data_IF_606890938517
#
_entry.id   IF_606890938517
#
_cell.length_a   1.000
_cell.length_b   1.000
_cell.length_c   1.000
_cell.angle_alpha   90.00
_cell.angle_beta   90.00
_cell.angle_gamma   90.00
#
_symmetry.space_group_name_H-M   'P 1'
#
loop_
_entity.id
_entity.type
_entity.pdbx_description
1 polymer ?
#
# COMPACT_ATOMS: atom_id res chain seq x y z
N UNK A 1 34.93 13.02 3.97
CA UNK A 1 35.60 12.57 4.68
C UNK A 1 35.44 13.06 6.60
N UNK A 2 35.19 14.48 6.80
CA UNK A 2 35.09 15.18 7.95
C UNK A 2 33.77 14.63 8.83
N UNK A 3 32.58 14.53 7.94
CA UNK A 3 31.91 14.03 8.85
C UNK A 3 31.21 12.48 9.27
N UNK A 4 32.01 11.51 8.30
CA UNK A 4 32.17 9.75 8.74
C UNK A 4 31.95 9.70 9.74
N UNK A 5 33.13 10.27 10.86
CA UNK A 5 33.44 10.01 12.40
C UNK A 5 32.11 10.62 13.02
N UNK A 6 31.96 11.38 12.74
CA UNK A 6 30.75 12.33 14.14
C UNK A 6 29.33 11.43 13.32
N UNK A 7 28.90 11.21 11.95
CA UNK A 7 27.86 10.50 12.07
C UNK A 7 28.05 8.91 12.32
N UNK A 8 29.20 8.19 12.67
CA UNK A 8 29.35 6.99 12.98
C UNK A 8 28.78 7.02 14.30
N UNK A 9 29.82 8.22 15.29
CA UNK A 9 29.51 8.22 16.53
C UNK A 9 28.48 8.70 16.56
N UNK A 10 27.65 9.13 16.30
CA UNK A 10 25.76 9.34 16.06
C UNK A 10 25.21 8.32 16.27
N UNK A 11 25.37 7.18 15.18
CA UNK A 11 24.54 6.37 15.00
C UNK A 11 24.75 5.18 16.16
N UNK A 12 25.86 4.82 16.72
CA UNK A 12 26.01 3.91 18.03
C UNK A 12 25.89 4.93 18.85
N UNK A 13 25.30 5.98 19.44
CA UNK A 13 24.74 6.67 20.19
C UNK A 13 23.17 6.35 20.14
N UNK A 14 22.95 6.16 18.91
CA UNK A 14 21.32 6.01 18.85
C UNK A 14 21.15 4.40 18.79
N UNK A 15 21.97 3.66 18.61
CA UNK A 15 21.74 2.10 19.13
C UNK A 15 21.68 1.62 17.26
N UNK A 16 21.97 2.88 16.35
CA UNK A 16 21.46 2.50 15.14
C UNK A 16 22.11 1.72 13.73
N UNK A 17 23.92 1.88 14.86
CA UNK A 17 25.01 0.69 13.67
C UNK A 17 24.15 -0.13 13.46
N UNK A 18 23.33 -1.54 13.61
CA UNK A 18 23.38 -2.46 13.37
C UNK A 18 22.36 -2.22 12.43
N UNK A 19 21.10 -1.71 12.38
CA UNK A 19 20.59 -1.22 11.28
C UNK A 19 21.22 -0.53 9.88
N UNK A 20 22.31 0.21 10.05
CA UNK A 20 23.24 1.12 8.93
C UNK A 20 24.34 -0.40 8.52
N UNK A 21 24.86 -1.23 9.18
CA UNK A 21 25.84 -2.11 8.72
C UNK A 21 25.31 -3.09 8.46
N UNK A 22 24.05 -3.68 8.57
CA UNK A 22 23.32 -4.77 8.55
C UNK A 22 22.38 -5.22 7.38
N UNK A 23 21.88 -3.59 7.32
CA UNK A 23 20.43 -3.44 6.37
C UNK A 23 21.28 -2.76 5.44
N UNK A 24 20.51 -1.48 5.73
CA UNK A 24 20.64 -0.21 4.85
C UNK A 24 22.20 0.02 4.06
N UNK A 25 23.39 -0.13 4.17
CA UNK A 25 24.34 -0.28 3.41
C UNK A 25 24.99 -0.60 2.51
N UNK A 26 24.70 -2.53 2.93
CA UNK A 26 24.91 -4.01 2.04
C UNK A 26 23.25 -3.53 0.96
N UNK A 27 22.34 -2.99 1.15
CA UNK A 27 20.96 -2.93 0.55
C UNK A 27 21.39 -1.34 -0.75
N UNK A 28 22.19 -0.78 -0.44
CA UNK A 28 21.94 0.18 -1.61
C UNK A 28 23.01 -0.70 -2.78
N UNK A 29 23.86 -1.84 -2.59
CA UNK A 29 24.37 -2.56 -3.62
C UNK A 29 23.25 -3.26 -4.31
N UNK A 30 22.65 -4.03 -3.31
CA UNK A 30 21.19 -4.73 -3.85
C UNK A 30 20.78 -4.06 -4.80
N UNK A 31 20.07 -2.73 -4.42
CA UNK A 31 18.95 -1.85 -5.26
C UNK A 31 20.02 -1.61 -6.66
N UNK A 32 21.43 -0.95 -6.46
CA UNK A 32 22.03 -0.77 -7.66
C UNK A 32 21.74 -1.48 -8.46
N UNK A 33 22.24 -2.93 -8.51
CA UNK A 33 22.24 -4.02 -9.93
C UNK A 33 20.91 -4.32 -9.83
N UNK A 34 19.50 -4.13 -9.16
CA UNK A 34 17.98 -4.11 -9.80
C UNK A 34 17.84 -3.51 -10.76
N UNK A 35 18.17 -2.08 -10.44
CA UNK A 35 17.87 -0.88 -11.21
C UNK A 35 18.82 -0.71 -12.77
N UNK A 36 20.08 -1.50 -12.47
CA UNK A 36 20.46 -1.71 -13.41
C UNK A 36 20.17 -2.98 -14.19
N UNK A 37 19.67 -4.13 -13.93
CA UNK A 37 19.05 -5.29 -14.52
C UNK A 37 17.63 -4.93 -15.19
N UNK A 38 16.91 -3.69 -14.64
CA UNK A 38 15.45 -3.59 -15.15
C UNK A 38 14.79 -4.98 -15.27
N UNK A 39 13.19 -4.41 -15.50
CA UNK A 39 12.21 -5.00 -16.16
C UNK A 39 12.36 -5.22 -17.64
N UNK A 40 11.62 -6.37 -18.08
CA UNK A 40 11.27 -6.40 -19.67
C UNK A 40 9.90 -6.27 -19.66
N UNK A 41 9.56 -5.59 -20.61
CA UNK A 41 8.33 -5.41 -20.90
C UNK A 41 7.60 -5.20 -22.23
N UNK A 42 6.68 -5.84 -22.83
CA UNK A 42 6.16 -6.15 -24.25
C UNK A 42 5.67 -5.36 -24.68
N UNK A 43 6.34 -3.92 -25.61
CA UNK A 43 5.94 -2.65 -26.14
C UNK A 43 5.31 -3.07 -27.12
N UNK A 44 4.86 -4.29 -27.53
CA UNK A 44 3.83 -4.05 -29.08
C UNK A 44 2.64 -4.55 -27.90
N UNK A 45 2.37 -5.40 -26.98
CA UNK A 45 1.32 -5.05 -26.22
C UNK A 45 0.72 -4.01 -25.61
N UNK A 46 1.61 -2.99 -24.94
CA UNK A 46 1.70 -1.96 -24.16
C UNK A 46 0.76 -0.86 -25.37
N UNK A 47 1.32 -0.90 -26.38
CA UNK A 47 0.86 0.03 -28.00
C UNK A 47 -0.45 -0.34 -28.08
N UNK A 48 -0.92 -2.05 -27.98
CA UNK A 48 -2.06 -2.36 -28.72
C UNK A 48 -3.39 -1.98 -27.41
N UNK A 49 -2.90 -2.17 -25.94
CA UNK A 49 -2.83 -1.53 -25.02
C UNK A 49 -4.16 -0.38 -24.97
N UNK A 50 -2.31 0.83 -25.41
CA UNK A 50 -2.72 2.13 -25.23
C UNK A 50 -4.20 2.67 -26.40
N UNK A 51 -4.07 2.13 -27.11
CA UNK A 51 -5.29 2.12 -28.67
C UNK A 51 -6.07 1.46 -28.41
N UNK A 52 -6.29 1.02 -27.59
CA UNK A 52 -7.34 0.40 -26.97
C UNK A 52 -8.57 1.20 -26.32
N UNK A 53 -7.51 1.54 -25.17
CA UNK A 53 -8.13 2.43 -23.84
C UNK A 53 -8.37 3.78 -25.12
N UNK A 54 -7.80 4.25 -25.39
CA UNK A 54 -7.94 5.90 -26.54
C UNK A 54 -9.53 5.10 -26.88
N UNK A 55 -9.98 4.08 -27.53
CA UNK A 55 -11.18 4.47 -27.93
C UNK A 55 -12.16 4.62 -26.88
N UNK A 56 -11.67 3.63 -25.87
CA UNK A 56 -12.70 3.34 -24.67
C UNK A 56 -13.23 4.99 -23.77
N UNK A 57 -11.87 5.49 -23.70
CA UNK A 57 -11.62 6.47 -23.42
C UNK A 57 -12.85 8.16 -24.32
N UNK A 58 -12.78 7.64 -25.52
CA UNK A 58 -13.44 8.58 -26.72
C UNK A 58 -15.33 8.00 -26.28
N UNK A 59 -15.25 6.77 -26.39
CA UNK A 59 -16.70 6.54 -26.03
C UNK A 59 -17.46 6.59 -24.99
N UNK A 60 -16.51 7.10 -23.62
CA UNK A 60 -16.88 7.58 -22.58
C UNK A 60 -17.34 9.07 -22.65
N UNK A 61 -16.17 9.94 -22.96
CA UNK A 61 -16.18 11.00 -23.63
C UNK A 61 -17.77 11.34 -24.11
N UNK A 62 -18.18 10.67 -25.42
CA UNK A 62 -19.24 10.91 -25.94
C UNK A 62 -20.53 10.64 -25.06
N UNK A 63 -20.32 9.58 -24.40
CA UNK A 63 -21.47 9.35 -23.46
C UNK A 63 -21.84 10.11 -22.52
N UNK A 64 -20.85 11.03 -21.79
CA UNK A 64 -20.43 12.07 -20.50
C UNK A 64 -20.99 13.30 -21.10
N UNK A 65 -20.64 13.43 -22.50
CA UNK A 65 -21.32 14.47 -23.85
C UNK A 65 -22.42 14.77 -23.46
N UNK A 66 -23.21 13.52 -23.33
CA UNK A 66 -24.97 13.36 -23.80
C UNK A 66 -25.58 13.31 -23.07
N UNK A 67 -25.31 13.08 -21.93
CA UNK A 67 -25.46 13.88 -20.33
C UNK A 67 -25.35 14.76 -19.61
N UNK A 68 -24.18 15.70 -20.10
CA UNK A 68 -24.21 17.00 -19.35
C UNK A 68 -25.07 18.34 -20.97
N UNK A 69 -25.50 17.53 -21.91
CA UNK A 69 -25.64 18.73 -22.59
C UNK A 69 -24.56 19.74 -23.08
N UNK A 70 -23.56 19.42 -23.38
CA UNK A 70 -22.40 19.63 -23.61
C UNK A 70 -21.08 19.96 -23.26
N UNK A 71 -19.96 20.47 -24.39
CA UNK A 71 -18.94 19.71 -24.04
C UNK A 71 -18.02 20.47 -22.62
N UNK A 72 -17.37 19.73 -22.33
CA UNK A 72 -16.46 20.51 -20.58
C UNK A 72 -15.19 19.57 -20.26
N UNK A 73 -14.27 20.22 -19.85
CA UNK A 73 -13.16 19.49 -18.96
C UNK A 73 -13.38 18.47 -18.34
N UNK A 74 -13.72 17.19 -18.25
CA UNK A 74 -13.91 16.09 -17.54
C UNK A 74 -13.22 16.29 -16.56
N UNK A 75 -11.54 16.03 -16.92
CA UNK A 75 -10.51 16.65 -15.81
C UNK A 75 -10.54 17.12 -15.04
N UNK A 76 -11.00 18.34 -15.39
CA UNK A 76 -11.11 20.03 -13.99
C UNK A 76 -12.06 19.40 -13.29
N UNK A 77 -12.12 19.17 -11.95
CA UNK A 77 -12.33 18.97 -10.46
C UNK A 77 -13.50 19.87 -10.55
N UNK A 78 -13.48 21.27 -10.84
CA UNK A 78 -14.34 22.36 -11.14
C UNK A 78 -15.40 22.04 -11.95
N UNK A 79 -15.34 22.24 -12.62
CA UNK A 79 -16.27 22.01 -14.00
C UNK A 79 -17.19 20.80 -13.76
N UNK A 80 -16.55 19.62 -13.48
CA UNK A 80 -16.98 18.47 -13.30
C UNK A 80 -18.25 18.95 -11.95
N UNK A 81 -17.50 19.50 -11.05
CA UNK A 81 -18.26 19.92 -9.73
C UNK A 81 -19.69 20.67 -9.91
N UNK A 82 -19.17 21.79 -11.07
CA UNK A 82 -20.17 22.90 -11.26
C UNK A 82 -21.68 21.84 -12.12
N UNK A 83 -21.24 21.24 -13.52
CA UNK A 83 -22.07 20.02 -13.75
C UNK A 83 -22.84 19.31 -12.92
N UNK A 84 -22.17 18.30 -11.81
CA UNK A 84 -22.69 17.30 -11.03
C UNK A 84 -23.96 17.78 -10.26
N UNK A 85 -23.45 19.04 -9.42
CA UNK A 85 -23.82 19.66 -8.23
C UNK A 85 -25.09 20.93 -8.56
N UNK A 86 -24.87 21.44 -9.51
CA UNK A 86 -25.30 22.68 -9.86
C UNK A 86 -26.35 22.56 -11.07
N UNK A 87 -25.41 21.64 -12.20
CA UNK A 87 -26.59 21.55 -13.67
C UNK A 87 -27.27 20.20 -13.18
N UNK A 88 -26.75 19.03 -12.97
CA UNK A 88 -27.67 18.07 -12.77
C UNK A 88 -28.16 18.23 -11.46
N UNK A 89 -28.24 18.44 -10.60
CA UNK A 89 -28.84 18.91 -9.11
C UNK A 89 -28.11 17.88 -7.98
N UNK A 90 -27.37 17.38 -8.42
CA UNK A 90 -26.93 16.09 -7.79
C UNK A 90 -26.70 16.41 -5.69
N UNK A 91 -26.86 15.68 -5.36
CA UNK A 91 -26.83 16.08 -3.25
C UNK A 91 -25.10 16.06 -3.10
N UNK A 92 -25.28 16.86 -3.07
CA UNK A 92 -23.25 17.51 -2.34
C UNK A 92 -23.19 17.00 -1.66
N UNK A 93 -22.05 15.71 -1.36
CA UNK A 93 -21.52 14.63 -0.37
C UNK A 93 -20.45 15.53 0.91
N UNK A 94 -19.62 16.07 -0.03
CA UNK A 94 -18.54 16.56 0.41
C UNK A 94 -18.14 17.76 -0.26
N UNK A 95 -17.61 18.74 0.87
CA UNK A 95 -16.98 20.33 -0.13
C UNK A 95 -15.42 19.99 0.41
N UNK A 96 -14.42 20.18 -0.51
CA UNK A 96 -13.13 20.97 -0.48
C UNK A 96 -12.66 22.58 -0.13
N UNK A 97 -11.60 22.96 0.36
CA UNK A 97 -11.36 24.30 0.44
C UNK A 97 -11.65 25.20 -0.97
N UNK A 98 -12.07 24.50 -1.92
CA UNK A 98 -11.62 24.52 -3.43
C UNK A 98 -12.97 24.20 -4.23
N UNK A 99 -13.53 24.31 -3.71
CA UNK A 99 -15.30 23.50 -3.98
C UNK A 99 -15.99 22.28 -4.01
N UNK A 100 -16.32 21.32 -4.95
CA UNK A 100 -16.99 20.22 -4.25
C UNK A 100 -16.11 19.34 -4.62
N UNK A 101 -16.13 18.06 -3.95
CA UNK A 101 -15.17 16.90 -3.91
C UNK A 101 -16.03 15.99 -4.92
N UNK A 102 -15.44 15.90 -5.90
CA UNK A 102 -15.63 14.84 -7.01
C UNK A 102 -14.69 13.53 -6.57
N UNK A 103 -14.11 13.18 -5.57
CA UNK A 103 -13.10 12.05 -5.72
C UNK A 103 -14.42 10.76 -5.54
N UNK A 104 -13.23 9.45 -5.53
CA UNK A 104 -14.14 8.43 -6.51
C UNK A 104 -14.91 7.96 -4.75
N UNK A 105 -14.66 8.20 -4.17
CA UNK A 105 -15.33 8.13 -2.60
C UNK A 105 -16.81 8.20 -3.06
N UNK A 106 -16.74 9.85 -3.06
CA UNK A 106 -18.01 10.51 -3.45
C UNK A 106 -18.98 10.13 -4.67
N UNK A 107 -18.07 9.80 -5.42
CA UNK A 107 -18.89 9.34 -6.88
C UNK A 107 -19.36 8.28 -6.56
N UNK A 108 -18.71 7.09 -5.56
CA UNK A 108 -19.05 5.92 -5.48
C UNK A 108 -20.73 5.89 -4.56
N UNK A 109 -20.83 6.82 -3.88
CA UNK A 109 -22.15 7.43 -2.83
C UNK A 109 -22.96 8.00 -3.80
N UNK A 110 -22.56 8.59 -4.76
CA UNK A 110 -23.70 8.93 -6.06
C UNK A 110 -23.73 8.08 -7.28
N UNK A 111 -23.33 6.76 -7.28
CA UNK A 111 -23.42 6.16 -8.21
C UNK A 111 -24.85 5.21 -8.99
N UNK A 112 -25.83 5.77 -7.73
CA UNK A 112 -27.01 5.29 -8.11
C UNK A 112 -27.60 6.19 -8.63
N UNK A 113 -27.26 7.85 -8.69
CA UNK A 113 -28.11 8.90 -8.77
C UNK A 113 -28.23 9.46 -10.28
N UNK A 114 -27.31 9.20 -11.11
CA UNK A 114 -27.22 9.36 -12.04
C UNK A 114 -26.27 8.39 -13.37
N UNK A 115 -26.85 8.03 -14.38
CA UNK A 115 -25.92 7.42 -15.13
C UNK A 115 -24.51 7.78 -15.65
N UNK A 116 -24.43 9.27 -15.59
CA UNK A 116 -23.33 9.64 -16.10
C UNK A 116 -22.41 10.01 -14.91
N UNK A 117 -22.20 8.95 -13.57
CA UNK A 117 -21.55 8.80 -12.34
C UNK A 117 -20.71 7.91 -12.99
N UNK A 118 -21.83 6.55 -13.11
CA UNK A 118 -20.37 5.34 -13.77
C UNK A 118 -19.31 5.84 -14.91
N UNK A 119 -20.09 6.51 -15.77
CA UNK A 119 -19.37 7.02 -17.08
C UNK A 119 -18.16 7.85 -16.66
N UNK A 120 -18.20 8.31 -15.92
CA UNK A 120 -17.35 9.46 -15.30
C UNK A 120 -16.23 8.90 -14.77
N UNK A 121 -16.60 7.69 -13.75
CA UNK A 121 -15.81 6.86 -13.04
C UNK A 121 -14.62 5.71 -13.91
N UNK A 122 -15.70 5.43 -14.68
CA UNK A 122 -15.11 4.62 -15.98
C UNK A 122 -13.66 4.77 -16.66
N UNK A 123 -14.39 6.92 -17.24
CA UNK A 123 -13.26 7.60 -18.01
C UNK A 123 -12.14 8.17 -16.88
N UNK A 124 -12.17 7.93 -15.58
CA UNK A 124 -11.05 8.56 -14.92
C UNK A 124 -9.98 7.21 -14.63
N UNK A 125 -10.65 5.97 -14.42
CA UNK A 125 -9.60 4.90 -14.53
C UNK A 125 -9.13 4.45 -16.08
N UNK A 126 -9.87 4.87 -16.86
CA UNK A 126 -9.07 4.27 -18.44
C UNK A 126 -8.57 5.56 -18.82
N UNK A 127 -8.67 6.99 -17.90
CA UNK A 127 -7.74 8.16 -18.85
C UNK A 127 -6.82 7.64 -17.62
N UNK A 128 -6.57 6.95 -16.74
CA UNK A 128 -5.44 7.21 -15.75
C UNK A 128 -4.44 5.85 -16.10
N UNK A 129 -4.83 4.86 -16.41
CA UNK A 129 -4.20 3.59 -17.21
C UNK A 129 -3.65 3.77 -18.23
N UNK A 130 -4.21 4.56 -19.10
CA UNK A 130 -3.65 5.52 -20.83
C UNK A 130 -2.40 6.41 -20.11
N UNK A 131 -2.75 7.29 -19.63
CA UNK A 131 -1.79 8.57 -19.18
C UNK A 131 -0.36 8.12 -18.04
N UNK A 132 -0.70 6.84 -17.22
CA UNK A 132 0.27 6.72 -16.21
C UNK A 132 0.81 5.57 -16.59
N UNK A 133 0.35 4.88 -17.44
CA UNK A 133 0.57 3.48 -17.31
C UNK A 133 0.84 3.24 -18.89
N UNK A 134 0.00 3.09 -19.67
CA UNK A 134 0.30 2.65 -20.94
C UNK A 134 1.23 3.86 -21.50
N UNK A 135 0.53 5.13 -21.97
CA UNK A 135 2.08 5.90 -22.29
C UNK A 135 3.02 6.62 -21.62
N UNK A 136 2.67 6.57 -20.31
CA UNK A 136 3.66 6.52 -19.10
C UNK A 136 4.99 5.54 -19.11
N UNK A 137 4.69 4.35 -19.10
CA UNK A 137 5.16 3.35 -19.27
C UNK A 137 5.82 3.41 -20.66
N UNK A 138 5.43 4.05 -22.01
CA UNK A 138 6.10 3.40 -23.16
C UNK A 138 7.13 4.32 -23.16
N UNK A 139 7.23 5.37 -22.28
CA UNK A 139 8.55 6.47 -22.64
C UNK A 139 9.55 6.22 -21.51
N UNK A 140 9.39 4.87 -20.60
CA UNK A 140 10.42 4.59 -19.95
C UNK A 140 11.18 3.03 -20.49
N UNK A 141 10.84 2.75 -21.75
CA UNK A 141 11.35 1.94 -22.23
C UNK A 141 12.64 2.11 -22.53
N UNK A 142 13.78 1.23 -22.46
CA UNK A 142 15.33 1.90 -22.57
C UNK A 142 15.52 0.94 -23.87
N UNK A 143 16.59 1.33 -24.77
CA UNK A 143 17.02 0.62 -25.81
C UNK A 143 16.96 -0.79 -25.56
N UNK A 144 17.75 -1.51 -24.57
CA UNK A 144 17.63 -3.18 -24.04
C UNK A 144 16.16 -3.70 -24.21
N UNK A 145 15.00 -2.29 -24.28
CA UNK A 145 13.79 -2.95 -24.05
C UNK A 145 13.06 -3.37 -22.34
N UNK A 146 14.17 -2.63 -21.65
CA UNK A 146 13.73 -2.80 -20.39
C UNK A 146 13.39 -1.49 -19.62
N UNK A 147 12.98 -1.69 -18.75
CA UNK A 147 12.53 -0.59 -17.69
C UNK A 147 13.32 -0.31 -16.32
N UNK A 148 13.96 0.57 -16.17
CA UNK A 148 14.87 1.07 -14.99
C UNK A 148 14.36 2.13 -14.11
N UNK A 149 13.78 1.38 -13.10
CA UNK A 149 13.05 2.59 -12.11
C UNK A 149 14.37 2.11 -10.94
N UNK A 150 14.14 4.01 -10.52
CA UNK A 150 15.09 4.05 -9.02
C UNK A 150 14.43 3.55 -7.70
N UNK A 151 14.97 3.20 -7.24
CA UNK A 151 14.49 2.68 -6.07
C UNK A 151 15.22 3.98 -4.67
N UNK A 152 13.79 4.81 -3.87
CA UNK A 152 14.23 5.58 -3.01
C UNK A 152 14.02 5.02 -1.72
N UNK A 153 15.30 4.81 -1.26
CA UNK A 153 15.95 3.94 0.15
C UNK A 153 15.27 5.03 1.43
N UNK A 154 15.55 6.21 1.37
CA UNK A 154 15.77 7.59 2.17
C UNK A 154 14.39 8.63 2.18
N UNK A 155 13.40 8.16 1.87
CA UNK A 155 12.21 9.08 1.19
C UNK A 155 10.71 8.69 2.43
N UNK A 156 11.00 7.24 3.09
CA UNK A 156 9.25 7.06 3.83
C UNK A 156 10.26 7.05 4.79
N UNK A 157 9.50 7.58 5.47
CA UNK A 157 9.69 7.60 7.76
C UNK A 157 9.28 6.34 7.87
N UNK A 158 8.49 5.85 7.46
CA UNK A 158 8.78 3.92 8.00
C UNK A 158 9.56 3.06 7.64
N UNK A 159 10.92 3.12 6.46
CA UNK A 159 11.98 2.47 6.21
C UNK A 159 11.89 1.85 4.77
N UNK A 160 10.41 1.81 4.52
CA UNK A 160 9.92 0.91 2.89
C UNK A 160 10.82 1.89 1.73
N UNK A 161 11.05 1.21 0.71
CA UNK A 161 11.06 1.35 -0.42
C UNK A 161 10.36 2.56 -1.49
N UNK A 162 10.52 3.01 -2.02
CA UNK A 162 9.60 3.90 -2.56
C UNK A 162 10.06 3.31 -4.23
N UNK A 163 9.65 3.76 -5.26
CA UNK A 163 10.48 3.59 -6.82
C UNK A 163 9.69 4.76 -7.76
N UNK A 164 10.49 4.90 -8.03
CA UNK A 164 10.46 6.73 -9.53
C UNK A 164 10.95 6.40 -10.77
N UNK A 165 10.43 7.10 -11.57
CA UNK A 165 10.77 7.34 -12.58
C UNK A 165 11.00 5.65 -13.59
N UNK A 166 10.32 5.04 -13.82
CA UNK A 166 8.70 5.26 -13.09
C UNK A 166 8.45 4.31 -11.90
N UNK A 167 7.36 4.42 -11.06
CA UNK A 167 7.18 4.42 -10.32
C UNK A 167 6.52 2.59 -10.10
N UNK A 168 6.90 1.65 -10.30
CA UNK A 168 6.71 0.45 -10.35
C UNK A 168 6.31 -0.94 -9.17
N UNK A 169 6.25 0.04 -8.21
CA UNK A 169 5.22 -0.48 -6.63
C UNK A 169 3.61 -0.23 -6.40
N UNK A 170 3.27 0.53 -7.95
CA UNK A 170 1.95 0.79 -7.89
C UNK A 170 1.10 0.62 -9.26
N UNK A 171 1.70 -0.76 -9.87
CA UNK A 171 1.26 -1.02 -11.33
C UNK A 171 -0.16 -1.77 -10.75
N UNK A 172 -1.18 -1.16 -11.34
CA UNK A 172 -2.84 -2.01 -10.64
C UNK A 172 -2.59 -3.47 -10.53
N UNK A 173 -3.60 -3.51 -9.98
CA UNK A 173 -4.16 -5.58 -9.99
C UNK A 173 -5.26 -5.45 -9.77
N UNK A 174 -6.48 -4.25 -9.09
CA UNK A 174 -7.40 -4.57 -8.69
C UNK A 174 -8.52 -4.88 -9.72
N UNK A 175 -8.49 -4.35 -10.79
CA UNK A 175 -9.28 -4.44 -11.79
C UNK A 175 -8.82 -4.97 -13.24
N UNK A 176 -9.48 -5.90 -13.43
CA UNK A 176 -9.15 -6.70 -14.96
C UNK A 176 -8.39 -5.95 -16.47
N UNK A 177 -8.86 -4.81 -16.13
CA UNK A 177 -8.11 -4.22 -17.40
C UNK A 177 -6.65 -3.79 -16.45
N UNK A 178 -6.68 -3.20 -15.25
CA UNK A 178 -5.59 -3.02 -14.79
C UNK A 178 -4.59 -4.24 -14.62
N UNK A 179 -4.99 -5.36 -14.55
CA UNK A 179 -4.13 -6.57 -14.51
C UNK A 179 -3.22 -7.02 -16.03
N UNK A 180 -4.25 -6.47 -16.48
CA UNK A 180 -3.22 -6.57 -18.13
C UNK A 180 -2.14 -6.50 -18.06
N UNK A 181 -1.92 -5.03 -17.26
CA UNK A 181 -0.71 -4.10 -17.45
C UNK A 181 0.25 -5.09 -16.88
N UNK A 182 0.00 -5.54 -15.63
CA UNK A 182 1.22 -6.70 -15.62
C UNK A 182 1.27 -8.08 -16.24
N UNK A 183 0.88 -8.04 -16.94
CA UNK A 183 0.92 -9.47 -17.99
C UNK A 183 1.83 -8.92 -18.91
N UNK A 184 1.99 -7.65 -19.01
CA UNK A 184 3.13 -6.84 -20.44
C UNK A 184 4.75 -7.29 -19.89
N UNK A 185 4.41 -7.04 -18.25
CA UNK A 185 5.93 -7.28 -17.71
C UNK A 185 6.36 -8.95 -18.07
N UNK A 186 7.56 -8.92 -18.72
CA UNK A 186 7.70 -10.31 -19.22
C UNK A 186 9.02 -11.19 -18.85
N UNK A 187 9.36 -12.06 -18.07
CA UNK A 187 10.87 -12.15 -18.77
C UNK A 187 11.81 -12.02 -19.75
N UNK A 188 13.28 -12.48 -20.05
CA UNK A 188 13.63 -12.43 -21.02
C UNK A 188 13.14 -13.99 -21.25
N UNK A 189 13.60 -13.93 -22.82
CA UNK A 189 13.61 -15.37 -23.57
C UNK A 189 14.04 -16.63 -22.80
N UNK A 190 13.40 -17.60 -22.49
CA UNK A 190 14.06 -18.81 -21.81
C UNK A 190 13.92 -18.34 -20.48
N UNK A 191 13.34 -17.76 -20.14
CA UNK A 191 13.38 -17.39 -18.02
C UNK A 191 11.70 -17.07 -18.12
N UNK A 192 11.54 -17.46 -16.74
CA UNK A 192 10.25 -17.00 -16.17
C UNK A 192 10.60 -15.83 -14.78
N UNK A 193 9.11 -15.21 -15.07
CA UNK A 193 9.48 -14.48 -13.38
C UNK A 193 8.87 -15.32 -12.28
N UNK A 194 9.18 -15.13 -11.14
CA UNK A 194 9.43 -15.88 -9.84
C UNK A 194 8.88 -15.03 -8.90
N UNK A 195 7.64 -15.12 -8.80
CA UNK A 195 6.82 -14.14 -7.70
C UNK A 195 6.74 -14.83 -5.97
N UNK A 196 7.40 -14.15 -5.05
CA UNK A 196 7.55 -14.18 -3.56
C UNK A 196 7.18 -13.46 -2.48
N UNK A 197 5.95 -13.41 -2.34
CA UNK A 197 4.95 -12.70 -1.08
C UNK A 197 5.27 -13.21 0.28
N UNK A 198 5.47 -12.18 1.23
CA UNK A 198 5.02 -12.72 2.89
C UNK A 198 3.71 -12.41 2.75
N UNK A 199 3.06 -13.67 3.44
CA UNK A 199 1.42 -13.85 3.87
C UNK A 199 1.27 -13.41 5.13
N UNK A 200 0.75 -11.99 4.80
CA UNK A 200 0.55 -11.39 5.96
C UNK A 200 1.76 -10.70 7.03
N UNK A 201 2.69 -10.29 6.74
CA UNK A 201 3.74 -10.01 7.75
C UNK A 201 3.40 -8.97 8.69
N UNK A 202 2.47 -7.94 8.55
CA UNK A 202 2.62 -6.93 9.20
C UNK A 202 1.37 -7.33 10.46
N UNK A 203 0.44 -8.22 10.11
CA UNK A 203 0.19 -8.98 11.34
C UNK A 203 0.86 -10.16 11.88
N UNK A 204 1.95 -10.66 11.41
CA UNK A 204 2.86 -11.42 12.09
C UNK A 204 3.69 -10.79 12.97
N UNK A 205 4.37 -10.04 12.76
CA UNK A 205 5.02 -8.65 12.86
C UNK A 205 4.31 -8.41 14.47
N UNK A 206 2.80 -7.83 14.45
CA UNK A 206 1.93 -7.38 15.18
C UNK A 206 2.07 -8.39 16.36
N UNK A 207 1.53 -9.78 15.82
CA UNK A 207 1.80 -10.93 16.78
C UNK A 207 2.90 -10.95 17.83
N UNK A 208 4.30 -10.95 16.99
CA UNK A 208 5.41 -11.42 17.50
C UNK A 208 5.69 -9.74 18.58
N UNK A 209 5.49 -8.38 18.37
CA UNK A 209 5.93 -7.27 18.68
C UNK A 209 5.23 -6.98 20.62
N UNK A 210 3.47 -7.84 19.76
CA UNK A 210 2.85 -7.33 21.39
C UNK A 210 3.18 -9.04 22.06
N UNK A 211 3.68 -9.81 21.58
CA UNK A 211 3.75 -11.18 22.49
C UNK A 211 1.92 -11.53 23.04
N UNK A 212 1.17 -11.18 21.98
CA UNK A 212 0.15 -11.87 21.89
C UNK A 212 -0.27 -13.34 21.50
N UNK A 213 -0.62 -14.17 22.52
CA UNK A 213 -0.44 -15.66 22.82
C UNK A 213 -1.36 -16.23 21.57
N UNK A 214 -2.59 -15.49 21.48
CA UNK A 214 -3.61 -16.27 21.03
C UNK A 214 -2.99 -15.80 19.08
N UNK A 215 -3.27 -14.90 18.74
CA UNK A 215 -2.70 -14.04 17.77
C UNK A 215 -1.32 -14.97 17.03
N UNK A 216 -0.31 -15.42 18.06
CA UNK A 216 0.79 -16.21 17.73
C UNK A 216 0.85 -17.59 17.46
N UNK A 217 -0.58 -18.65 18.37
CA UNK A 217 -0.87 -20.02 17.93
C UNK A 217 -2.10 -19.80 16.50
N UNK A 218 -2.76 -18.69 16.51
CA UNK A 218 -3.62 -18.53 14.92
C UNK A 218 -2.36 -18.33 14.05
N UNK A 219 -1.49 -18.11 14.05
CA UNK A 219 -0.34 -18.31 12.82
C UNK A 219 0.38 -18.94 13.02
N UNK A 220 0.64 -19.94 14.14
CA UNK A 220 1.86 -21.21 14.43
C UNK A 220 0.42 -22.55 13.31
N UNK A 221 -0.87 -22.16 14.01
CA UNK A 221 -1.48 -23.46 13.30
C UNK A 221 -2.22 -23.27 11.58
N UNK A 222 -1.18 -22.42 11.49
CA UNK A 222 -1.73 -22.35 9.76
C UNK A 222 -3.38 -21.83 9.79
N UNK A 223 -4.16 -21.23 10.71
CA UNK A 223 -5.23 -20.63 10.62
C UNK A 223 -5.01 -19.01 9.91
N UNK A 224 -6.24 -19.13 9.24
CA UNK A 224 -6.68 -17.85 8.73
C UNK A 224 -7.33 -16.62 9.68
N UNK A 225 -6.19 -16.07 9.99
CA UNK A 225 -6.47 -14.89 10.52
C UNK A 225 -8.14 -13.77 10.35
N UNK A 226 -8.04 -13.64 9.37
CA UNK A 226 -9.02 -13.11 8.93
C UNK A 226 -10.44 -14.01 9.28
N UNK A 227 -10.73 -15.27 9.09
CA UNK A 227 -11.79 -16.37 9.28
C UNK A 227 -11.55 -16.17 11.03
N UNK A 228 -10.56 -16.44 11.91
CA UNK A 228 -10.39 -16.62 13.06
C UNK A 228 -11.08 -15.39 13.96
N UNK A 229 -10.61 -13.96 13.23
CA UNK A 229 -11.25 -13.33 13.81
C UNK A 229 -12.80 -12.88 13.90
N UNK A 230 -13.30 -13.09 12.59
CA UNK A 230 -14.37 -13.12 11.80
C UNK A 230 -15.62 -13.76 13.35
N UNK A 231 -15.22 -15.23 13.21
CA UNK A 231 -15.93 -16.24 13.88
C UNK A 231 -15.57 -15.60 15.92
N UNK A 232 -14.66 -14.78 16.22
CA UNK A 232 -14.38 -14.49 17.11
C UNK A 232 -15.48 -12.82 17.60
N UNK A 233 -14.94 -12.02 16.36
CA UNK A 233 -16.38 -10.84 16.70
C UNK A 233 -17.33 -10.91 16.23
N UNK A 234 -18.14 -12.10 15.78
CA UNK A 234 -19.44 -12.90 15.62
C UNK A 234 -20.10 -13.22 16.29
N UNK A 235 -19.15 -13.94 16.96
CA UNK A 235 -19.73 -15.28 18.00
C UNK A 235 -20.23 -16.55 17.07
N UNK A 236 -19.47 -16.63 15.95
CA UNK A 236 -19.79 -17.90 14.87
C UNK A 236 -19.04 -18.73 14.74
N UNK A 237 -19.31 -20.21 14.71
CA UNK A 237 -17.91 -21.34 14.51
C UNK A 237 -17.41 -20.89 13.08
N UNK A 238 -16.02 -21.33 13.29
CA UNK A 238 -15.04 -20.69 12.16
C UNK A 238 -15.66 -21.20 10.60
N UNK A 239 -16.79 -22.36 10.73
CA UNK A 239 -17.04 -23.15 9.39
C UNK A 239 -18.41 -22.39 8.59
N UNK A 240 -18.71 -21.48 10.34
CA UNK A 240 -19.87 -20.78 9.71
C UNK A 240 -19.79 -19.26 9.13
N UNK A 241 -18.58 -18.65 9.07
CA UNK A 241 -18.02 -17.72 8.58
C UNK A 241 -18.27 -16.75 7.61
N UNK A 242 -19.35 -16.38 6.89
CA UNK A 242 -19.56 -16.20 6.08
C UNK A 242 -18.44 -15.01 4.82
N UNK A 243 -18.11 -15.18 3.43
CA UNK A 243 -17.44 -14.06 3.00
C UNK A 243 -17.91 -12.59 3.74
N UNK A 244 -18.57 -12.08 3.86
CA UNK A 244 -18.91 -10.57 4.24
C UNK A 244 -18.25 -10.55 5.42
N UNK A 245 -18.65 -11.59 6.49
CA UNK A 245 -18.24 -11.45 7.77
C UNK A 245 -16.54 -11.61 7.65
N UNK A 246 -15.91 -12.10 6.79
CA UNK A 246 -14.17 -12.60 6.61
C UNK A 246 -13.95 -10.98 6.17
N UNK A 247 -14.64 -10.46 4.87
CA UNK A 247 -14.04 -9.41 4.97
C UNK A 247 -14.64 -8.22 5.95
N UNK A 248 -15.23 -8.24 6.53
CA UNK A 248 -15.46 -7.13 7.53
C UNK A 248 -14.20 -7.04 8.28
N UNK A 249 -13.99 -8.78 9.13
CA UNK A 249 -12.67 -9.13 9.85
C UNK A 249 -11.21 -8.55 9.34
N UNK A 250 -11.32 -8.66 8.03
CA UNK A 250 -10.02 -8.04 7.37
C UNK A 250 -10.10 -6.72 7.58
N UNK A 251 -10.89 -5.99 7.25
CA UNK A 251 -11.06 -4.40 7.16
C UNK A 251 -10.84 -3.95 8.91
N UNK A 252 -10.99 -4.89 10.18
CA UNK A 252 -11.12 -4.81 11.48
C UNK A 252 -9.37 -5.02 11.69
N UNK A 253 -8.71 -6.40 11.10
CA UNK A 253 -7.60 -6.64 11.48
C UNK A 253 -6.51 -5.59 10.79
N UNK A 254 -6.55 -5.06 9.59
CA UNK A 254 -5.71 -4.13 9.28
C UNK A 254 -6.06 -2.61 9.95
N UNK A 255 -7.26 -2.34 9.59
CA UNK A 255 -7.93 -1.15 10.45
C UNK A 255 -7.39 -1.12 12.06
N UNK A 256 -6.98 -2.15 13.18
CA UNK A 256 -6.13 -1.63 14.50
C UNK A 256 -4.65 -1.58 14.19
N UNK A 257 -4.11 -2.46 13.17
CA UNK A 257 -2.59 -2.12 12.91
C UNK A 257 -2.30 -0.14 12.77
N UNK A 258 -3.07 0.43 11.85
CA UNK A 258 -3.50 1.48 11.78
C UNK A 258 -3.83 2.07 12.52
N UNK A 259 -4.55 2.14 13.54
CA UNK A 259 -5.24 2.80 14.57
C UNK A 259 -6.19 3.31 14.33
N UNK A 260 -7.10 2.69 13.72
CA UNK A 260 -8.27 3.22 12.63
C UNK A 260 -9.03 3.35 13.72
N UNK A 261 -10.16 4.71 13.90
CA UNK A 261 -11.25 5.05 14.83
C UNK A 261 -12.58 4.39 14.65
N UNK A 262 -13.52 4.05 15.57
CA UNK A 262 -14.87 3.57 15.56
C UNK A 262 -15.30 4.47 14.11
N UNK A 263 -15.34 5.51 14.08
CA UNK A 263 -15.97 6.40 12.67
C UNK A 263 -15.58 5.84 11.39
N UNK A 264 -13.99 5.74 10.92
CA UNK A 264 -13.47 5.12 10.07
C UNK A 264 -13.58 3.47 9.61
N UNK A 265 -13.74 2.99 11.01
CA UNK A 265 -14.42 1.65 10.32
C UNK A 265 -15.66 1.17 10.35
N UNK A 266 -16.47 1.69 10.46
CA UNK A 266 -18.07 2.06 10.40
C UNK A 266 -18.21 2.39 9.41
N UNK A 267 -17.57 3.40 8.38
CA UNK A 267 -17.52 3.92 7.36
C UNK A 267 -17.09 2.86 6.34
N UNK A 268 -15.89 2.14 6.39
CA UNK A 268 -15.01 1.17 5.73
C UNK A 268 -15.96 -0.14 5.66
N UNK A 269 -17.06 -0.36 6.58
CA UNK A 269 -17.23 -1.57 6.46
C UNK A 269 -18.95 -1.70 6.33
N UNK A 270 -19.29 -0.15 6.61
CA UNK A 270 -21.11 0.05 6.33
C UNK A 270 -21.58 -0.34 7.73
N UNK A 271 -21.32 -0.44 8.39
CA UNK A 271 -22.22 -0.38 10.17
C UNK A 271 -22.17 0.70 10.79
N UNK A 272 -22.86 0.55 11.61
CA UNK A 272 -23.31 1.51 12.97
C UNK A 272 -21.82 1.90 13.79
N UNK A 273 -21.96 3.14 14.09
CA UNK A 273 -20.54 3.32 14.99
C UNK A 273 -20.36 2.70 16.25
N UNK A 274 -21.83 1.82 16.69
CA UNK A 274 -21.95 1.24 17.51
C UNK A 274 -21.83 -0.35 17.42
N UNK A 275 -21.76 -1.15 16.38
CA UNK A 275 -21.58 -2.55 16.10
C UNK A 275 -19.71 -2.59 15.68
N UNK A 276 -19.45 -0.99 15.02
CA UNK A 276 -17.80 -0.86 14.77
C UNK A 276 -17.24 -0.99 16.08
N UNK A 277 -17.77 -0.48 17.09
CA UNK A 277 -16.80 -0.28 18.37
C UNK A 277 -16.81 -1.46 18.89
N UNK A 278 -18.17 -2.20 19.13
CA UNK A 278 -18.65 -3.88 19.62
C UNK A 278 -17.34 -4.82 18.90
N UNK A 279 -16.70 -4.61 17.43
CA UNK A 279 -16.08 -5.26 16.95
C UNK A 279 -14.53 -5.17 17.39
N UNK A 280 -13.93 -3.74 17.44
CA UNK A 280 -13.06 -3.08 18.12
C UNK A 280 -12.92 -3.77 19.28
N UNK A 281 -13.71 -3.40 20.28
CA UNK A 281 -13.69 -4.42 22.03
C UNK A 281 -13.53 -6.12 21.67
N UNK A 282 -14.44 -6.56 21.11
CA UNK A 282 -14.52 -7.80 21.09
C UNK A 282 -12.90 -8.58 20.40
N UNK A 283 -12.38 -7.75 19.50
CA UNK A 283 -11.23 -8.02 19.09
C UNK A 283 -10.36 -7.75 20.31
N UNK A 284 -9.87 -6.69 20.50
CA UNK A 284 -9.22 -6.45 21.87
C UNK A 284 -9.03 -7.30 23.33
N UNK A 285 -10.44 -7.60 23.33
CA UNK A 285 -10.73 -8.53 24.62
C UNK A 285 -9.84 -9.59 23.96
N UNK A 286 -10.20 -10.43 22.93
CA UNK A 286 -9.60 -11.49 22.50
C UNK A 286 -7.91 -11.41 22.20
N UNK A 287 -7.50 -10.27 21.87
CA UNK A 287 -6.39 -10.21 21.33
C UNK A 287 -5.27 -9.40 22.80
N UNK A 288 -5.43 -10.05 23.73
CA UNK A 288 -5.11 -8.75 25.18
C UNK A 288 -3.86 -8.14 25.05
N UNK A 289 -2.67 -9.35 24.50
CA UNK A 289 -1.24 -8.32 24.17
C UNK A 289 -1.39 -7.37 23.57
N UNK A 290 -2.39 -7.25 21.86
CA UNK A 290 -2.60 -6.20 21.22
C UNK A 290 -2.67 -5.01 21.99
N UNK A 291 -3.50 -4.85 22.78
CA UNK A 291 -4.51 -4.06 23.48
C UNK A 291 -3.47 -3.57 24.34
N UNK A 292 -2.69 -4.30 24.99
CA UNK A 292 -1.73 -3.73 26.15
C UNK A 292 -0.23 -3.16 25.22
N UNK A 293 -0.23 -3.74 24.32
CA UNK A 293 0.87 -3.49 23.36
C UNK A 293 0.69 -1.52 22.54
N UNK A 294 -0.52 -1.81 22.27
CA UNK A 294 -1.49 -0.53 22.14
C UNK A 294 -1.31 0.97 22.97
N UNK A 295 -1.28 0.33 23.67
CA UNK A 295 -1.09 1.29 24.78
C UNK A 295 0.12 2.00 25.80
N UNK A 296 1.23 0.53 25.93
CA UNK A 296 2.67 0.56 25.98
C UNK A 296 3.11 1.67 24.63
N UNK A 297 2.75 1.20 23.55
CA UNK A 297 3.69 2.21 22.59
C UNK A 297 3.36 3.49 22.23
N UNK A 298 2.29 4.01 22.71
CA UNK A 298 1.71 5.37 22.23
C UNK A 298 3.00 6.00 23.71
N UNK A 299 2.14 5.76 24.75
CA UNK A 299 2.67 5.95 26.41
C UNK A 299 4.30 6.30 26.31
N UNK A 300 5.35 5.07 25.81
CA UNK A 300 6.78 5.57 25.58
C UNK A 300 7.14 6.25 24.52
N UNK A 301 6.52 6.48 23.28
CA UNK A 301 6.62 7.18 22.07
C UNK A 301 6.22 8.83 22.89
N UNK A 302 5.40 8.98 23.39
CA UNK A 302 5.08 10.42 24.58
C UNK A 302 6.37 11.03 24.99
N UNK A 303 6.27 9.86 25.69
CA UNK A 303 7.83 9.70 26.76
C UNK A 303 8.94 10.15 25.84
N UNK A 304 9.40 9.50 25.00
CA UNK A 304 10.82 9.64 24.33
C UNK A 304 11.11 10.39 22.80
N UNK A 305 9.25 11.11 22.71
CA UNK A 305 9.54 11.47 21.54
C UNK A 305 9.16 11.37 20.04
N UNK A 306 9.76 9.20 19.88
CA UNK A 306 9.87 9.03 18.84
C UNK A 306 9.30 7.54 18.92
N UNK A 307 9.18 6.60 17.94
CA UNK A 307 9.03 5.15 17.94
C UNK A 307 10.06 4.08 17.14
N UNK A 308 10.03 3.00 18.18
CA UNK A 308 11.15 2.59 16.68
C UNK A 308 10.59 0.81 16.27
N UNK A 309 11.63 0.66 15.49
CA UNK A 309 11.20 -1.17 14.43
C UNK A 309 12.12 -1.77 15.72
N UNK A 310 12.00 -3.03 15.61
CA UNK A 310 12.94 -4.20 16.26
C UNK A 310 14.20 -3.90 15.87
N UNK A 311 14.28 -3.50 14.58
CA UNK A 311 16.22 -2.72 14.46
C UNK A 311 16.77 -1.48 14.59
N UNK A 312 15.58 -0.80 15.33
CA UNK A 312 16.16 0.37 15.67
C UNK A 312 16.30 1.86 14.67
N UNK A 313 15.34 1.29 13.61
CA UNK A 313 14.81 2.51 12.71
C UNK A 313 14.01 3.03 13.99
N UNK A 314 14.55 4.34 14.10
CA UNK A 314 13.45 5.66 14.37
C UNK A 314 12.46 6.30 13.37
N UNK A 315 11.47 6.74 14.24
CA UNK A 315 10.63 8.03 13.59
C UNK A 315 10.46 8.90 14.97
N UNK A 316 10.54 10.08 14.49
CA UNK A 316 10.28 11.09 15.78
C UNK A 316 9.23 11.87 15.28
N UNK A 317 8.42 12.09 16.39
CA UNK A 317 7.09 12.40 16.61
C UNK A 317 6.96 13.66 17.47
N UNK A 318 6.84 14.83 17.07
CA UNK A 318 6.86 15.71 17.73
C UNK A 318 5.55 16.47 18.41
N UNK A 319 4.69 15.60 17.19
CA UNK A 319 3.02 16.09 17.13
C UNK A 319 2.40 15.33 18.25
N UNK A 320 3.05 14.32 18.80
CA UNK A 320 2.49 13.64 20.09
C UNK A 320 2.23 15.01 21.40
N UNK A 321 3.05 15.94 21.35
CA UNK A 321 3.14 16.86 22.40
C UNK A 321 1.86 17.81 21.94
N UNK A 322 0.89 18.08 20.77
CA UNK A 322 0.19 18.76 20.46
C UNK A 322 -0.78 18.86 21.15
N UNK A 323 -1.77 19.72 21.60
CA UNK A 323 -2.74 20.20 22.50
C UNK A 323 -3.73 19.91 21.54
N UNK A 324 -3.45 19.83 20.54
CA UNK A 324 -4.75 19.60 19.23
C UNK A 324 -4.81 18.27 19.39
N UNK A 325 -6.21 17.52 19.76
CA UNK A 325 -6.95 16.38 19.64
C UNK A 325 -6.84 15.86 18.16
N UNK A 326 -6.89 16.13 16.93
CA UNK A 326 -6.77 15.50 15.90
C UNK A 326 -4.85 15.49 15.29
N UNK A 327 -4.62 16.83 15.91
CA UNK A 327 -3.21 16.55 15.37
C UNK A 327 -2.58 15.25 16.35
N UNK A 328 -2.42 15.05 17.62
CA UNK A 328 -2.42 14.82 18.49
C UNK A 328 -2.63 12.78 18.47
N UNK A 329 -4.32 12.90 18.08
CA UNK A 329 -4.26 11.43 17.80
C UNK A 329 -3.82 11.07 16.39
N UNK A 330 -3.78 11.84 15.13
CA UNK A 330 -3.07 11.56 14.09
C UNK A 330 -1.68 10.93 14.72
N UNK A 331 -1.10 11.53 15.43
CA UNK A 331 0.50 11.33 15.70
C UNK A 331 0.48 9.88 16.62
N UNK A 332 -0.46 9.69 17.28
CA UNK A 332 -0.34 8.32 18.32
C UNK A 332 -1.00 6.99 17.05
N UNK A 333 -1.60 7.56 15.97
CA UNK A 333 -1.66 6.21 14.74
C UNK A 333 -0.46 5.74 14.25
N UNK A 334 0.74 7.10 13.98
CA UNK A 334 1.72 7.15 13.71
C UNK A 334 2.68 5.89 14.68
N UNK A 335 2.72 6.49 15.51
CA UNK A 335 2.86 5.86 16.50
C UNK A 335 3.15 4.18 16.81
N UNK A 336 1.67 4.11 16.79
CA UNK A 336 1.25 2.27 16.71
C UNK A 336 1.94 2.20 15.10
N UNK A 337 1.60 2.48 14.18
CA UNK A 337 1.89 1.83 13.00
C UNK A 337 3.31 1.51 12.42
N UNK A 338 3.95 3.15 12.90
CA UNK A 338 5.56 2.81 12.21
C UNK A 338 6.55 1.60 12.82
N UNK A 339 6.24 1.05 14.11
CA UNK A 339 6.78 -0.24 14.37
C UNK A 339 6.53 -1.56 14.07
N UNK A 340 4.89 -1.63 13.78
CA UNK A 340 4.33 -2.57 12.80
C UNK A 340 5.17 -2.32 11.28
N UNK A 341 5.09 -1.19 10.72
CA UNK A 341 4.96 -1.11 8.88
C UNK A 341 6.61 -1.50 8.99
N UNK A 342 7.20 -0.52 9.49
CA UNK A 342 8.62 -0.36 9.26
C UNK A 342 9.86 -1.64 9.88
N UNK A 343 9.03 -2.21 11.14
CA UNK A 343 10.08 -3.62 10.78
C UNK A 343 9.66 -4.78 9.94
N UNK A 344 8.44 -4.30 9.17
CA UNK A 344 8.32 -4.97 8.10
C UNK A 344 9.32 -5.20 6.98
N UNK A 345 9.25 -3.47 6.95
CA UNK A 345 10.63 -3.36 5.94
C UNK A 345 11.84 -3.69 5.72
N UNK A 346 11.98 -3.51 7.61
CA UNK A 346 13.38 -4.12 7.75
C UNK A 346 13.53 -5.65 7.14
N UNK A 347 12.78 -6.39 7.36
CA UNK A 347 12.18 -7.74 6.77
C UNK A 347 12.93 -7.68 5.81
N UNK A 348 12.13 -6.96 4.62
CA UNK A 348 12.00 -7.38 3.70
C UNK A 348 13.66 -7.13 3.10
N UNK A 349 14.12 -5.70 3.21
CA UNK A 349 15.10 -5.34 3.18
C UNK A 349 16.42 -6.94 3.57
N UNK A 350 16.22 -6.92 4.58
CA UNK A 350 17.12 -8.11 4.70
C UNK A 350 17.07 -9.31 4.23
N UNK A 351 15.90 -9.87 3.70
CA UNK A 351 15.31 -10.82 2.64
C UNK A 351 15.94 -10.41 1.34
N UNK A 352 16.30 -9.04 0.77
CA UNK A 352 16.57 -8.80 -0.51
C UNK A 352 18.17 -9.18 -0.37
N UNK A 353 19.10 -8.51 0.63
CA UNK A 353 20.50 -8.86 0.90
C UNK A 353 20.43 -10.59 0.82
N UNK A 354 19.57 -11.30 2.11
CA UNK A 354 19.91 -12.94 1.66
C UNK A 354 19.75 -13.51 0.32
N UNK A 355 18.53 -13.22 -0.15
CA UNK A 355 18.13 -13.56 -1.53
C UNK A 355 19.09 -13.20 -2.46
N UNK A 356 19.67 -12.02 -2.66
CA UNK A 356 20.28 -11.53 -3.80
C UNK A 356 21.68 -12.41 -3.47
N UNK A 357 22.55 -12.70 -2.27
CA UNK A 357 23.76 -13.26 -1.74
C UNK A 357 23.56 -14.49 -2.56
N UNK A 358 22.45 -15.28 -2.00
CA UNK A 358 21.75 -16.54 -2.33
C UNK A 358 22.06 -16.72 -3.92
N UNK A 359 21.12 -15.85 -4.37
CA UNK A 359 21.20 -16.40 -5.93
C UNK A 359 22.55 -16.24 -6.62
N UNK A 360 23.55 -15.07 -6.64
CA UNK A 360 24.72 -14.43 -6.72
C UNK A 360 25.76 -16.35 -6.53
N UNK A 361 25.68 -16.95 -5.35
CA UNK A 361 26.26 -18.11 -5.00
C UNK A 361 26.16 -19.56 -5.64
N UNK A 362 24.37 -19.33 -5.61
CA UNK A 362 23.81 -20.82 -6.52
C UNK A 362 23.10 -20.76 -7.54
N UNK A 363 22.23 -19.76 -8.03
CA UNK A 363 21.64 -19.53 -9.23
C UNK A 363 22.18 -18.40 -9.89
N UNK A 364 23.44 -18.51 -10.32
CA UNK A 364 24.30 -17.06 -11.00
C UNK A 364 23.53 -16.21 -12.06
N UNK A 365 22.38 -17.02 -12.90
CA UNK A 365 21.42 -16.78 -13.69
C UNK A 365 20.28 -16.05 -13.53
N UNK A 366 20.02 -16.34 -12.38
CA UNK A 366 18.47 -15.67 -11.83
C UNK A 366 19.25 -14.52 -11.37
N UNK A 367 18.37 -13.28 -10.83
CA UNK A 367 18.09 -12.33 -10.87
C UNK A 367 17.30 -11.46 -10.01
N UNK A 368 17.32 -11.23 -8.86
CA UNK A 368 16.34 -10.08 -7.89
C UNK A 368 16.22 -8.79 -9.13
N UNK A 369 14.75 -8.15 -9.75
CA UNK A 369 14.60 -7.33 -10.29
C UNK A 369 13.84 -6.28 -9.32
N UNK A 370 12.39 -6.81 -8.78
CA UNK A 370 11.52 -5.54 -8.36
C UNK A 370 11.25 -6.24 -6.90
N UNK A 371 10.98 -5.04 -5.63
CA UNK A 371 10.58 -5.25 -4.49
C UNK A 371 8.82 -4.71 -4.84
N UNK A 372 8.20 -4.82 -4.19
CA UNK A 372 6.77 -4.35 -4.36
C UNK A 372 6.25 -4.78 -2.89
N UNK A 373 6.18 -3.62 -2.12
CA UNK A 373 5.51 -3.96 -0.63
C UNK A 373 6.07 -4.92 0.17
N UNK A 374 5.50 -6.12 0.26
CA UNK A 374 5.99 -7.12 0.86
C UNK A 374 6.60 -8.64 -0.38
N UNK A 375 6.48 -8.20 -1.43
CA UNK A 375 6.85 -8.87 -2.69
C UNK A 375 8.20 -8.83 -3.06
N UNK A 376 8.97 -9.46 -3.68
CA UNK A 376 10.00 -10.07 -4.55
C UNK A 376 9.82 -10.80 -5.83
N UNK A 377 9.91 -10.21 -6.60
CA UNK A 377 10.12 -10.45 -8.25
C UNK A 377 11.92 -10.92 -8.88
N UNK A 378 11.77 -12.12 -9.19
CA UNK A 378 13.34 -12.55 -9.81
C UNK A 378 12.71 -13.20 -10.96
N UNK A 379 13.80 -13.03 -11.81
CA UNK A 379 13.55 -13.78 -13.18
C UNK A 379 14.87 -14.72 -12.82
N UNK A 380 14.56 -15.82 -13.86
CA UNK A 380 15.27 -17.11 -13.62
C UNK A 380 15.11 -17.64 -14.81
N UNK A 381 15.75 -18.81 -15.49
CA UNK A 381 15.72 -19.87 -16.35
C UNK A 381 14.97 -20.51 -16.43
N UNK A 382 14.18 -21.32 -17.32
CA UNK A 382 12.82 -22.07 -17.01
C UNK A 382 13.97 -23.19 -16.65
N UNK A 383 13.76 -23.89 -15.55
CA UNK A 383 14.25 -25.26 -14.80
C UNK A 383 14.98 -25.27 -13.75
#
# INVERSE_FOLDING_TARGET
WHLRPVLAGELEKNGMERLYRQIELPLCRVLYRMENRGICIDREQLRQFGDMLSRRISDCETLIFSYSGGEFNINSTRQLGELLFEKLGLPPVKKTKTGYSTNAEVLEKLKNKHPIIPAIMDYRMLTKLKSTYADGLMKEIREDGRIHTTFQNLVTATGRLSSTEPNLQNIPVRTDLGAEIRKMFIPKPGCVLVDADYSQIELRVLAHIAGDDAMRKAFCDHVDIHTATAAQVFGVPVEEVTPLQRRHAKAVNFGIVYGISEFSLAEDIGVSRYEARAYIDNYLNNYRGVKEYMHKVVADAREKGYTETLYGRRRYIPELKSSNFNVRSGAERIALNTPIQGTAADLIKLAMIRVENALNEKYPDAKLLLQVHDELIVECPEG
#
